data_IF_753653226887
#
_entry.id   IF_753653226887
#
_cell.length_a   1.000
_cell.length_b   1.000
_cell.length_c   1.000
_cell.angle_alpha   90.00
_cell.angle_beta   90.00
_cell.angle_gamma   90.00
#
_symmetry.space_group_name_H-M   'P 1'
#
loop_
_entity.id
_entity.type
_entity.pdbx_description
1 polymer ?
#
# COMPACT_ATOMS: atom_id res chain seq x y z
N UNK A 1 34.78 -10.18 10.42
CA UNK A 1 34.40 -9.64 9.48
C UNK A 1 34.54 -8.26 9.27
N UNK A 2 35.40 -7.40 8.75
CA UNK A 2 35.58 -6.25 8.64
C UNK A 2 34.13 -5.61 7.70
N UNK A 3 34.09 -4.48 8.42
CA UNK A 3 32.47 -4.05 8.11
C UNK A 3 32.48 -3.83 6.64
N UNK A 4 33.79 -3.55 5.90
CA UNK A 4 34.38 -3.29 4.23
C UNK A 4 34.23 -4.48 3.30
N UNK A 5 33.61 -5.45 3.95
CA UNK A 5 33.40 -6.55 3.67
C UNK A 5 31.83 -6.71 2.53
N UNK A 6 31.36 -5.98 3.21
CA UNK A 6 29.72 -5.98 2.85
C UNK A 6 29.01 -4.65 2.11
N UNK A 7 28.34 -5.12 1.33
CA UNK A 7 27.85 -4.53 0.28
C UNK A 7 26.10 -3.83 0.88
N UNK A 8 25.88 -2.39 0.86
CA UNK A 8 24.14 -2.30 1.40
C UNK A 8 23.46 -2.51 0.71
N UNK A 9 22.61 -3.05 0.66
CA UNK A 9 21.73 -3.63 -0.56
C UNK A 9 20.04 -3.44 0.10
N UNK A 10 19.46 -2.30 -0.40
CA UNK A 10 17.94 -1.89 0.46
C UNK A 10 17.01 -2.21 -1.09
N UNK A 11 15.55 -2.59 -0.95
CA UNK A 11 14.59 -2.80 -1.30
C UNK A 11 13.27 -1.88 -0.47
N UNK A 12 12.42 -1.16 -1.08
CA UNK A 12 11.11 -0.66 -0.84
C UNK A 12 9.87 -1.31 -1.26
N UNK A 13 9.05 -1.42 0.47
CA UNK A 13 7.46 -1.43 0.02
C UNK A 13 6.78 -0.15 0.93
N UNK A 14 6.23 0.28 -0.11
CA UNK A 14 5.46 1.87 0.21
C UNK A 14 4.19 1.55 0.01
N UNK A 15 3.06 1.41 1.16
CA UNK A 15 1.68 1.75 1.35
C UNK A 15 1.42 3.49 1.56
N UNK A 16 0.56 3.26 0.62
CA UNK A 16 -0.15 4.34 0.27
C UNK A 16 -1.72 4.26 -0.01
N UNK A 17 -2.08 4.95 0.87
CA UNK A 17 -3.80 4.86 1.35
C UNK A 17 -4.46 5.90 0.18
N UNK A 18 -5.57 5.00 -0.46
CA UNK A 18 -6.14 6.18 -1.69
C UNK A 18 -6.70 7.08 -1.24
N UNK A 19 -7.02 8.39 -1.58
CA UNK A 19 -8.19 9.17 -1.56
C UNK A 19 -9.47 9.22 -1.89
N UNK A 20 -9.79 8.35 -1.83
CA UNK A 20 -11.28 7.43 -2.68
C UNK A 20 -12.38 7.98 -1.03
N UNK A 21 -13.66 7.85 -1.69
CA UNK A 21 -14.48 8.34 -0.45
C UNK A 21 -15.44 7.08 0.02
N UNK A 22 -14.87 6.14 -0.78
CA UNK A 22 -15.53 4.91 -0.10
C UNK A 22 -14.60 3.97 0.22
N UNK A 23 -14.39 2.40 0.62
CA UNK A 23 -13.81 1.62 0.51
C UNK A 23 -13.26 0.72 -0.47
N UNK A 24 -12.69 0.31 -0.73
CA UNK A 24 -12.05 -0.41 -2.16
C UNK A 24 -13.24 -1.92 -2.84
N UNK A 25 -14.37 -2.33 -1.88
CA UNK A 25 -14.96 -3.30 -2.19
C UNK A 25 -16.74 -2.90 -1.78
N UNK A 26 -16.62 -2.04 -1.11
CA UNK A 26 -18.03 -1.49 -0.08
C UNK A 26 -18.44 0.02 -0.56
N UNK A 27 -19.31 0.34 -0.14
CA UNK A 27 -19.85 1.69 0.26
C UNK A 27 -19.71 2.45 1.35
N UNK A 28 -18.84 2.33 2.43
CA UNK A 28 -17.99 2.56 4.04
C UNK A 28 -17.64 3.34 3.77
N UNK A 29 -17.56 4.47 4.01
CA UNK A 29 -16.65 5.94 3.97
C UNK A 29 -15.51 5.46 4.90
N UNK A 30 -14.55 5.98 4.01
CA UNK A 30 -12.85 5.87 4.03
C UNK A 30 -12.72 6.90 5.45
N UNK A 31 -13.51 7.96 5.79
CA UNK A 31 -13.20 8.86 6.69
C UNK A 31 -12.18 8.63 7.58
N UNK A 32 -11.24 9.52 8.28
CA UNK A 32 -10.26 8.92 9.67
C UNK A 32 -11.21 9.71 10.65
N UNK A 33 -10.85 9.04 11.75
CA UNK A 33 -11.41 9.64 13.32
C UNK A 33 -12.72 9.62 13.52
N UNK A 34 -13.39 8.29 12.90
CA UNK A 34 -14.61 8.00 13.09
C UNK A 34 -14.85 7.12 14.41
N UNK A 35 -15.87 6.95 15.66
CA UNK A 35 -15.83 6.35 16.87
C UNK A 35 -15.96 4.70 15.64
N UNK A 36 -14.74 3.85 16.46
CA UNK A 36 -14.60 2.17 16.47
C UNK A 36 -16.06 1.40 15.82
N UNK A 37 -15.91 1.10 14.58
CA UNK A 37 -16.78 0.16 14.00
C UNK A 37 -17.87 0.63 13.89
N UNK A 38 -17.74 2.32 13.59
CA UNK A 38 -18.79 2.81 12.67
C UNK A 38 -19.08 2.87 11.75
N UNK A 39 -18.02 2.56 10.34
CA UNK A 39 -17.72 2.56 9.00
C UNK A 39 -17.50 1.14 8.49
N UNK A 40 -18.34 0.25 8.94
CA UNK A 40 -18.23 -0.80 8.65
C UNK A 40 -19.88 -1.44 8.56
N UNK A 41 -19.27 -2.81 7.27
CA UNK A 41 -20.91 -2.97 6.47
C UNK A 41 -21.16 -4.74 6.72
N UNK A 42 -21.41 -5.66 5.78
CA UNK A 42 -21.51 -7.25 5.81
C UNK A 42 -19.99 -7.05 4.67
N UNK A 43 -20.03 -6.51 4.13
CA UNK A 43 -19.08 -6.93 2.80
C UNK A 43 -17.70 -6.94 3.87
N UNK A 44 -17.32 -5.27 4.36
CA UNK A 44 -15.89 -5.50 5.38
C UNK A 44 -15.67 -6.06 6.46
N UNK A 45 -16.81 -6.82 7.02
CA UNK A 45 -17.13 -7.62 8.42
C UNK A 45 -17.02 -8.80 7.77
N UNK A 46 -16.90 -9.27 6.54
CA UNK A 46 -16.96 -10.54 6.20
C UNK A 46 -18.24 -11.18 6.41
N UNK A 47 -18.90 -11.17 6.55
CA UNK A 47 -20.30 -11.69 7.17
C UNK A 47 -20.45 -12.75 5.70
N UNK A 48 -20.74 -14.17 6.14
CA UNK A 48 -20.99 -14.82 5.11
C UNK A 48 -22.36 -14.49 3.83
N UNK A 49 -22.05 -14.82 2.35
CA UNK A 49 -22.36 -14.28 1.53
C UNK A 49 -22.35 -12.88 0.90
N UNK A 50 -21.63 -12.30 1.52
CA UNK A 50 -21.28 -11.11 1.21
C UNK A 50 -20.05 -10.93 -0.30
N UNK A 51 -20.59 -10.35 -1.53
CA UNK A 51 -19.27 -10.55 -2.42
C UNK A 51 -19.10 -9.03 -2.69
N UNK A 52 -17.47 -9.19 -2.94
CA UNK A 52 -16.79 -7.63 -3.26
C UNK A 52 -17.39 -7.15 -4.46
N UNK A 53 -17.02 -5.83 -4.41
CA UNK A 53 -17.57 -4.72 -5.95
C UNK A 53 -16.17 -4.13 -6.07
N UNK A 54 -15.61 -4.12 -7.19
CA UNK A 54 -14.50 -3.46 -7.36
C UNK A 54 -14.81 -2.01 -7.29
N UNK A 55 -14.20 -1.16 -6.72
CA UNK A 55 -14.38 0.97 -6.85
C UNK A 55 -13.44 1.09 -7.84
N UNK A 56 -14.04 1.30 -8.88
CA UNK A 56 -13.67 1.93 -10.03
C UNK A 56 -12.21 2.89 -9.97
N UNK A 57 -12.88 3.86 -8.65
CA UNK A 57 -11.58 4.91 -8.41
C UNK A 57 -10.57 4.43 -7.97
N UNK A 58 -10.46 3.43 -7.43
CA UNK A 58 -8.76 2.63 -6.41
C UNK A 58 -8.57 2.34 -7.91
N UNK A 59 -9.25 1.73 -8.87
CA UNK A 59 -8.20 1.48 -10.20
C UNK A 59 -7.84 2.38 -10.89
N UNK A 60 -8.53 3.95 -11.20
CA UNK A 60 -7.72 4.94 -11.44
C UNK A 60 -6.91 5.81 -11.47
N UNK A 61 -6.85 5.41 -9.47
CA UNK A 61 -5.86 6.15 -9.01
C UNK A 61 -4.46 5.28 -9.45
N UNK A 62 -4.68 4.40 -9.08
CA UNK A 62 -3.57 3.18 -9.42
C UNK A 62 -2.49 3.01 -10.77
N UNK A 63 -4.03 3.38 -11.90
CA UNK A 63 -3.17 3.52 -13.01
C UNK A 63 -2.04 4.80 -13.29
N UNK A 64 -2.84 5.80 -12.21
CA UNK A 64 -2.28 7.33 -12.59
C UNK A 64 -0.95 7.26 -12.14
N UNK A 65 -0.65 6.42 -11.07
CA UNK A 65 0.19 6.12 -10.06
C UNK A 65 1.38 5.46 -11.21
N UNK A 66 1.05 4.17 -11.58
CA UNK A 66 1.59 3.96 -12.24
C UNK A 66 2.57 4.32 -13.55
N UNK A 67 1.14 5.54 -14.46
CA UNK A 67 1.66 6.19 -15.43
C UNK A 67 2.56 7.32 -14.78
N UNK A 68 2.77 8.09 -13.78
CA UNK A 68 3.46 9.13 -13.30
C UNK A 68 5.06 8.36 -12.75
N UNK A 69 5.18 7.22 -12.27
CA UNK A 69 5.94 6.53 -12.07
C UNK A 69 6.77 5.60 -13.53
N UNK A 70 6.41 5.62 -14.28
CA UNK A 70 7.10 5.07 -16.19
C UNK A 70 6.66 3.68 -15.75
N UNK A 71 5.59 3.13 -15.15
CA UNK A 71 5.01 1.72 -15.12
C UNK A 71 4.69 0.99 -16.60
N UNK A 72 4.44 0.35 -16.93
CA UNK A 72 3.56 -0.75 -18.03
C UNK A 72 2.56 -0.94 -17.11
N UNK A 73 0.97 -0.74 -17.56
CA UNK A 73 -0.08 -0.59 -17.13
C UNK A 73 -0.58 -1.77 -17.81
N UNK A 74 -0.68 -2.94 -16.99
CA UNK A 74 -1.43 -4.38 -17.71
C UNK A 74 -2.79 -3.89 -18.18
N UNK A 75 -3.54 -4.42 -19.46
CA UNK A 75 -4.48 -4.58 -19.32
C UNK A 75 -5.59 -5.54 -18.79
N UNK A 76 -5.32 -6.91 -17.92
CA UNK A 76 -5.02 -7.94 -18.46
C UNK A 76 -4.56 -7.95 -16.56
N UNK A 77 -4.96 -7.43 -15.53
CA UNK A 77 -4.51 -7.96 -14.36
C UNK A 77 -5.74 -8.51 -13.17
N UNK A 78 -5.14 -9.53 -12.46
CA UNK A 78 -6.22 -10.23 -11.25
C UNK A 78 -6.13 -10.19 -9.68
N UNK A 79 -6.79 -10.07 -9.17
CA UNK A 79 -6.80 -9.69 -7.78
C UNK A 79 -6.55 -11.29 -6.86
N UNK A 80 -5.81 -11.52 -6.16
CA UNK A 80 -5.28 -12.63 -5.31
C UNK A 80 -6.02 -12.42 -4.28
N UNK A 81 -5.62 -14.16 -3.06
CA UNK A 81 -5.84 -13.56 -1.89
C UNK A 81 -4.64 -14.09 -0.74
N UNK A 82 -4.41 -12.99 -0.23
CA UNK A 82 -3.30 -13.36 0.23
C UNK A 82 -4.06 -14.33 1.82
N UNK A 83 -3.85 -15.29 1.69
CA UNK A 83 -4.58 -16.04 3.00
C UNK A 83 -3.40 -16.00 4.29
N UNK A 84 -3.80 -15.40 5.79
CA UNK A 84 -3.72 -15.36 6.79
C UNK A 84 -4.35 -14.78 7.81
N UNK A 85 -3.91 -15.10 9.22
CA UNK A 85 -5.18 -15.46 10.16
C UNK A 85 -4.49 -13.97 10.89
N UNK A 86 -5.18 -13.17 11.12
CA UNK A 86 -5.12 -12.36 11.84
C UNK A 86 -6.38 -11.34 12.29
N UNK A 87 -6.52 -11.09 13.70
CA UNK A 87 -7.58 -10.54 14.26
C UNK A 87 -8.39 -9.38 13.78
N UNK A 88 -7.33 -8.33 12.95
CA UNK A 88 -7.96 -7.50 12.61
C UNK A 88 -7.87 -7.46 10.56
N UNK A 89 -8.28 -8.78 10.00
CA UNK A 89 -8.17 -9.54 9.12
C UNK A 89 -10.12 -10.07 9.02
N UNK A 90 -10.73 -9.71 8.83
CA UNK A 90 -12.38 -10.61 9.18
C UNK A 90 -12.53 -11.47 7.72
N UNK A 91 -11.90 -11.48 6.96
CA UNK A 91 -12.05 -12.53 6.02
C UNK A 91 -11.16 -13.91 6.47
N UNK A 92 -10.03 -13.86 7.05
CA UNK A 92 -8.64 -14.83 6.86
C UNK A 92 -7.71 -14.75 6.09
N UNK A 93 -8.34 -13.70 5.05
CA UNK A 93 -7.23 -13.08 3.83
C UNK A 93 -7.69 -12.03 3.46
N UNK A 94 -6.23 -11.23 3.14
CA UNK A 94 -6.11 -10.00 2.14
C UNK A 94 -6.26 -10.30 0.56
N UNK A 95 -7.15 -9.16 -0.28
CA UNK A 95 -7.30 -9.17 -1.44
C UNK A 95 -6.30 -8.32 -1.86
N UNK A 96 -5.41 -8.71 -2.86
CA UNK A 96 -4.06 -7.87 -2.93
C UNK A 96 -3.52 -8.28 -4.72
N UNK A 97 -2.65 -8.08 -5.31
CA UNK A 97 -2.68 -8.55 -6.41
C UNK A 97 -0.69 -9.24 -6.52
N UNK A 98 -0.58 -10.57 -6.92
CA UNK A 98 1.13 -10.99 -7.22
C UNK A 98 1.56 -11.47 -8.66
N UNK A 99 0.93 -12.30 -9.60
CA UNK A 99 1.03 -13.02 -10.73
C UNK A 99 0.92 -11.74 -11.79
N UNK A 100 -0.24 -11.04 -11.72
CA UNK A 100 -0.15 -9.67 -12.89
C UNK A 100 -1.41 -8.60 -11.76
N UNK A 101 0.09 -8.34 -11.43
CA UNK A 101 -0.41 -6.45 -11.24
C UNK A 101 -0.73 -5.64 -11.80
N UNK A 102 -1.41 -4.39 -11.47
CA UNK A 102 -2.00 -3.42 -12.91
C UNK A 102 -0.67 -2.70 -13.29
N UNK A 103 -0.01 -2.72 -12.37
CA UNK A 103 1.46 -1.78 -12.82
C UNK A 103 2.72 -3.06 -12.68
N UNK A 104 4.06 -2.55 -13.69
CA UNK A 104 5.09 -3.24 -13.75
C UNK A 104 5.89 -2.09 -14.44
N UNK A 105 7.44 -2.58 -13.99
CA UNK A 105 8.25 -2.19 -14.65
C UNK A 105 8.92 -0.48 -14.77
N UNK A 106 8.53 -0.10 -13.97
CA UNK A 106 8.30 1.67 -13.34
C UNK A 106 9.85 1.71 -13.11
N UNK A 107 10.24 3.38 -13.10
CA UNK A 107 10.91 3.68 -12.16
C UNK A 107 10.51 5.40 -12.17
N UNK A 108 11.85 5.53 -10.89
CA UNK A 108 11.73 6.97 -10.52
C UNK A 108 13.41 7.59 -10.22
N UNK A 109 13.57 8.84 -11.05
CA UNK A 109 14.84 9.14 -11.29
C UNK A 109 15.30 10.00 -10.10
N UNK A 110 15.53 10.21 -9.17
CA UNK A 110 16.09 10.70 -7.76
C UNK A 110 17.61 11.42 -8.14
N UNK A 111 17.44 12.23 -7.22
CA UNK A 111 19.10 13.35 -7.35
C UNK A 111 19.39 13.46 -5.77
N UNK A 112 20.73 13.50 -6.03
CA UNK A 112 21.49 13.04 -4.61
C UNK A 112 22.61 14.03 -4.63
N UNK A 113 23.62 14.16 -3.61
CA UNK A 113 24.88 14.41 -3.51
C UNK A 113 25.64 13.52 -4.21
N UNK A 114 25.66 12.75 -5.00
CA UNK A 114 26.15 11.84 -5.97
C UNK A 114 26.24 12.16 -7.48
N UNK A 115 24.95 12.76 -7.54
CA UNK A 115 23.70 13.13 -9.26
C UNK A 115 22.75 12.11 -9.43
N UNK A 116 22.46 12.06 -10.29
CA UNK A 116 21.03 11.22 -10.68
C UNK A 116 21.37 9.89 -10.48
N UNK A 117 20.18 9.63 -10.19
CA UNK A 117 20.02 7.59 -10.35
C UNK A 117 18.28 7.42 -10.33
N UNK A 118 18.55 6.41 -11.26
CA UNK A 118 17.21 5.94 -11.34
C UNK A 118 17.03 4.16 -10.23
N UNK A 119 15.87 4.83 -9.70
CA UNK A 119 15.47 3.41 -8.79
C UNK A 119 14.74 2.63 -9.37
N UNK A 120 14.67 1.78 -9.69
CA UNK A 120 13.50 0.60 -10.28
C UNK A 120 12.09 0.40 -9.56
N UNK A 121 11.12 -0.04 -10.03
CA UNK A 121 10.07 -0.04 -9.23
C UNK A 121 9.29 -1.77 -10.28
N UNK A 122 9.53 -2.80 -9.33
CA UNK A 122 9.13 -3.71 -10.09
C UNK A 122 7.53 -4.09 -10.17
N UNK A 123 6.82 -3.33 -9.58
CA UNK A 123 5.28 -3.36 -9.57
C UNK A 123 4.49 -2.44 -8.62
N UNK A 124 3.74 -1.78 -9.11
CA UNK A 124 2.48 -1.21 -8.23
C UNK A 124 1.29 -2.01 -8.37
N UNK A 125 0.61 -2.28 -7.01
CA UNK A 125 -0.41 -3.33 -7.10
C UNK A 125 -1.28 -2.98 -6.60
N UNK A 126 -2.62 -3.28 -6.02
CA UNK A 126 -3.96 -2.70 -5.32
C UNK A 126 -3.96 -3.60 -4.54
N UNK A 127 -4.15 -3.40 -3.57
CA UNK A 127 -4.85 -4.04 -1.90
C UNK A 127 -5.75 -3.45 -1.14
N UNK A 128 -6.27 -4.17 -0.01
CA UNK A 128 -7.22 -3.57 0.83
C UNK A 128 -6.14 -3.32 2.30
N UNK A 129 -6.39 -2.30 2.60
CA UNK A 129 -5.77 -2.05 4.22
C UNK A 129 -6.68 -3.43 5.88
N UNK A 130 -5.88 -3.64 6.38
CA UNK A 130 -6.22 -4.46 7.49
C UNK A 130 -7.45 -3.75 7.95
N UNK A 131 -7.90 -4.39 9.36
CA UNK A 131 -8.24 -3.25 10.61
C UNK A 131 -7.10 -2.90 11.87
N UNK A 132 -7.68 -2.14 12.81
CA UNK A 132 -6.75 -1.72 13.63
C UNK A 132 -6.82 -2.52 15.14
N UNK A 133 -5.41 -3.36 15.28
CA UNK A 133 -5.94 -3.81 16.87
C UNK A 133 -4.98 -2.84 18.37
N UNK A 134 -5.97 -2.40 18.81
CA UNK A 134 -5.64 -1.71 20.48
C UNK A 134 -5.12 -2.71 21.06
N UNK A 135 -4.22 -2.92 21.92
CA UNK A 135 -3.86 -3.66 23.04
C UNK A 135 -4.20 -3.04 24.30
N UNK A 136 -5.08 -3.57 24.70
CA UNK A 136 -5.38 -3.25 26.30
C UNK A 136 -4.16 -3.46 27.36
N UNK A 137 -3.89 -2.37 27.75
CA UNK A 137 -2.50 -2.79 28.74
C UNK A 137 -3.52 -3.04 29.99
N UNK A 138 -4.68 -3.45 29.98
CA UNK A 138 -5.31 -3.87 31.31
C UNK A 138 -5.58 -4.82 31.50
N UNK A 139 -6.44 -5.75 30.42
CA UNK A 139 -6.74 -6.83 30.79
C UNK A 139 -6.15 -7.62 29.38
N UNK A 140 -5.16 -8.12 29.22
CA UNK A 140 -4.57 -8.75 28.02
C UNK A 140 -5.63 -9.29 27.03
N UNK A 141 -6.66 -8.69 26.40
CA UNK A 141 -7.13 -8.96 25.22
C UNK A 141 -6.82 -7.66 24.39
N UNK A 142 -7.00 -7.39 22.71
CA UNK A 142 -6.73 -7.02 21.73
C UNK A 142 -8.29 -6.49 21.76
N UNK A 143 -8.98 -5.17 21.17
CA UNK A 143 -9.73 -4.44 20.64
C UNK A 143 -9.55 -4.24 19.57
N UNK A 144 -10.93 -4.99 18.49
CA UNK A 144 -10.85 -4.43 16.73
C UNK A 144 -11.36 -3.90 16.23
N UNK A 145 -10.72 -2.73 15.66
CA UNK A 145 -11.62 -1.50 14.80
C UNK A 145 -11.51 -1.67 13.72
N UNK A 146 -12.55 -2.21 12.71
CA UNK A 146 -12.93 -2.00 11.57
C UNK A 146 -12.91 -1.35 10.86
N UNK A 147 -12.91 0.12 10.70
CA UNK A 147 -12.81 0.95 9.88
C UNK A 147 -12.34 1.26 9.31
N UNK A 148 -11.06 0.97 9.51
CA UNK A 148 -10.02 0.97 8.81
C UNK A 148 -9.81 -0.43 7.35
N UNK A 149 -10.20 -1.43 7.86
CA UNK A 149 -10.81 -2.43 7.02
C UNK A 149 -11.07 -2.33 5.80
N UNK A 150 -10.60 -2.76 4.63
CA UNK A 150 -11.23 -2.30 3.24
C UNK A 150 -10.58 -1.31 2.81
N UNK A 151 -10.22 0.05 3.58
CA UNK A 151 -9.89 1.18 3.09
C UNK A 151 -8.69 0.64 2.07
N UNK A 152 -8.92 1.30 0.62
CA UNK A 152 -8.05 1.52 -0.61
C UNK A 152 -6.35 1.50 -0.59
N UNK A 153 -5.50 0.46 -0.76
CA UNK A 153 -4.01 0.46 -0.89
C UNK A 153 -3.60 0.38 -2.34
N UNK A 154 -2.64 1.38 -2.23
CA UNK A 154 -1.50 0.80 -3.58
C UNK A 154 -0.27 0.19 -2.72
N UNK A 155 0.57 -0.51 -3.08
CA UNK A 155 1.66 -0.92 -2.72
C UNK A 155 2.62 -1.09 -3.59
N UNK A 156 4.11 -0.19 -3.70
CA UNK A 156 4.57 0.26 -4.37
C UNK A 156 5.76 -0.40 -4.06
N UNK A 157 6.57 -1.68 -4.87
CA UNK A 157 7.19 -2.56 -4.55
C UNK A 157 8.68 -1.51 -5.50
N UNK A 158 9.72 -1.31 -4.70
CA UNK A 158 11.24 -1.06 -5.73
C UNK A 158 11.80 -2.32 -5.90
N UNK A 159 12.81 -2.14 -6.94
CA UNK A 159 13.82 -3.02 -7.26
C UNK A 159 15.25 -2.34 -5.59
N UNK A 160 15.85 -3.70 -5.88
CA UNK A 160 16.90 -3.56 -4.54
C UNK A 160 17.82 -2.40 -4.56
N UNK A 161 17.74 -1.70 -5.59
CA UNK A 161 18.36 -0.72 -6.01
C UNK A 161 19.50 0.14 -5.55
N UNK A 162 18.81 0.86 -3.87
CA UNK A 162 19.50 1.71 -3.03
C UNK A 162 20.43 1.33 -2.55
N UNK A 163 21.29 2.22 -2.21
CA UNK A 163 23.16 1.71 -1.53
C UNK A 163 23.01 2.82 -0.32
N UNK A 164 22.38 3.80 -0.40
CA UNK A 164 22.16 4.74 1.10
C UNK A 164 20.92 5.20 1.43
N UNK A 165 21.08 5.89 2.83
CA UNK A 165 19.94 6.22 3.51
C UNK A 165 19.47 7.52 2.52
N UNK A 166 20.83 8.55 1.92
CA UNK A 166 20.37 9.88 1.07
C UNK A 166 19.28 9.27 -0.04
N UNK A 167 19.50 8.11 -0.84
CA UNK A 167 18.79 7.14 -1.52
C UNK A 167 17.69 6.82 -1.49
N UNK A 168 17.40 6.50 -0.19
CA UNK A 168 16.11 6.27 0.51
C UNK A 168 15.30 7.63 0.80
N UNK A 169 15.61 8.35 0.87
CA UNK A 169 15.27 9.66 1.38
C UNK A 169 14.69 10.45 0.18
N UNK A 170 15.62 10.60 -0.79
CA UNK A 170 15.52 11.39 -1.83
C UNK A 170 13.80 10.46 -3.31
N UNK A 171 13.97 9.17 -2.86
CA UNK A 171 13.03 8.81 -3.15
C UNK A 171 11.94 8.96 -2.91
N UNK A 172 11.48 8.61 -1.38
CA UNK A 172 10.45 8.88 -0.70
C UNK A 172 9.64 10.08 -0.64
N UNK A 173 10.67 11.40 -0.46
CA UNK A 173 10.28 12.33 -1.00
C UNK A 173 9.87 12.90 -2.46
N UNK A 174 10.39 12.00 -3.18
CA UNK A 174 10.01 12.34 -4.60
C UNK A 174 8.36 11.47 -4.88
N UNK A 175 8.66 10.04 -4.31
CA UNK A 175 7.61 9.19 -4.59
C UNK A 175 5.98 10.04 -4.15
N UNK A 176 6.32 10.84 -2.84
CA UNK A 176 4.69 11.54 -1.86
C UNK A 176 4.72 12.81 -2.92
N UNK A 177 5.68 13.23 -3.35
CA UNK A 177 5.48 14.60 -3.96
C UNK A 177 4.68 14.22 -4.96
N UNK A 178 4.98 12.58 -5.74
CA UNK A 178 4.40 12.56 -7.27
C UNK A 178 2.63 11.90 -7.07
N UNK A 179 2.56 11.49 -5.41
CA UNK A 179 1.63 10.76 -5.60
C UNK A 179 0.69 12.09 -5.24
N UNK A 180 0.94 12.63 -4.29
CA UNK A 180 0.16 14.44 -3.65
C UNK A 180 -0.14 15.14 -4.87
N UNK A 181 0.61 15.39 -6.40
CA UNK A 181 0.38 15.96 -7.55
C UNK A 181 -0.68 15.34 -7.97
N UNK A 182 -1.03 14.03 -8.36
CA UNK A 182 -2.04 13.45 -9.13
C UNK A 182 -2.94 12.81 -8.09
N UNK A 183 -3.68 13.52 -6.87
CA UNK A 183 -3.94 13.81 -6.31
C UNK A 183 -4.81 12.05 -6.02
N UNK A 184 -3.75 11.21 -5.78
CA UNK A 184 -4.02 10.00 -5.45
C UNK A 184 -3.87 9.73 -4.05
N UNK A 185 -3.42 10.36 -3.29
CA UNK A 185 -3.16 9.93 -1.57
C UNK A 185 -3.46 11.25 -1.09
N UNK A 186 -3.71 11.21 0.23
CA UNK A 186 -4.03 12.51 1.15
C UNK A 186 -2.76 12.73 1.54
N UNK A 187 -2.26 14.26 2.17
CA UNK A 187 -1.51 14.79 3.01
C UNK A 187 -0.58 14.12 4.18
N UNK A 188 -1.49 12.98 4.46
CA UNK A 188 -1.50 12.45 5.81
C UNK A 188 -0.90 10.51 5.81
N UNK A 189 -1.16 10.04 4.72
CA UNK A 189 -0.86 8.24 4.95
C UNK A 189 -0.20 7.33 4.18
N UNK A 190 1.17 8.14 3.71
CA UNK A 190 2.34 7.61 3.37
C UNK A 190 2.92 6.53 4.43
N UNK A 191 2.92 5.22 4.41
CA UNK A 191 3.48 4.40 5.34
C UNK A 191 4.84 3.39 4.44
N UNK A 192 6.18 3.47 4.50
CA UNK A 192 7.10 2.75 4.73
C UNK A 192 7.45 1.52 5.15
N UNK A 193 7.61 0.23 4.50
CA UNK A 193 8.48 -0.44 5.62
C UNK A 193 9.32 -0.51 4.64
N UNK A 194 10.36 -0.90 5.56
CA UNK A 194 11.65 -1.28 5.07
C UNK A 194 12.26 -3.27 5.44
N UNK A 195 12.00 -3.45 4.52
CA UNK A 195 12.78 -5.17 4.32
C UNK A 195 14.00 -5.47 4.58
N UNK A 196 14.85 -5.16 5.12
CA UNK A 196 16.06 -5.78 5.73
C UNK A 196 15.98 -7.27 4.92
N UNK A 197 17.27 -7.62 4.08
CA UNK A 197 18.02 -9.06 4.06
C UNK A 197 19.29 -9.17 4.56
#
# INVERSE_FOLDING_TARGET
>A
MAREDYEVVIGLEVHAELSTKTKIFCSCPTEFGAKPNTHTCPICMAMPGALPVLNEKVVEYAVKAGLATNCQISRDSKNDRKNYFYPDLPKAYQISQFDKPLCEHGYIEIETSKGKKKIGITRIHIEEDAGKLNHDDFGGGALVDLNRAGVPLIEIVSEPDFRSIEEVDAYLKKLKSILEYIEAVSYTHLRAHETGR
#
